data_IF_439345677642
#
_entry.id   IF_439345677642
#
_cell.length_a   1.000
_cell.length_b   1.000
_cell.length_c   1.000
_cell.angle_alpha   90.00
_cell.angle_beta   90.00
_cell.angle_gamma   90.00
#
_symmetry.space_group_name_H-M   'P 1'
#
loop_
_entity.id
_entity.type
_entity.pdbx_description
1 polymer ?
#
# COMPACT_ATOMS: atom_id res chain seq x y z
N UNK A 1 -18.12 -2.52 32.83
CA UNK A 1 -18.39 -2.62 31.41
C UNK A 1 -18.29 -3.77 30.97
N UNK A 2 -19.23 -4.69 30.75
CA UNK A 2 -18.79 -6.32 30.36
C UNK A 2 -18.62 -5.86 28.73
N UNK A 3 -17.21 -6.62 28.53
CA UNK A 3 -16.78 -6.56 27.46
C UNK A 3 -17.69 -7.37 26.36
N UNK A 4 -18.95 -6.78 26.26
CA UNK A 4 -19.53 -8.08 25.05
C UNK A 4 -19.14 -7.67 23.55
N UNK A 5 -18.86 -8.77 22.90
CA UNK A 5 -18.43 -9.06 21.72
C UNK A 5 -19.08 -8.40 20.75
N UNK A 6 -20.88 -8.58 20.65
CA UNK A 6 -22.07 -8.39 20.11
C UNK A 6 -22.80 -7.01 20.47
N UNK A 7 -23.74 -6.60 19.90
CA UNK A 7 -24.70 -6.15 20.64
C UNK A 7 -25.92 -5.72 19.53
N UNK A 8 -27.11 -5.51 19.70
CA UNK A 8 -28.10 -5.24 19.21
C UNK A 8 -28.48 -3.56 18.65
N UNK A 9 -28.55 -3.09 17.76
CA UNK A 9 -28.77 -2.25 17.24
C UNK A 9 -30.30 -1.82 16.17
N UNK A 10 -30.93 -1.21 17.03
CA UNK A 10 -32.13 -1.36 16.70
C UNK A 10 -32.57 -0.26 15.41
N UNK A 11 -31.48 0.46 15.20
CA UNK A 11 -31.55 2.03 13.95
C UNK A 11 -30.49 1.36 13.02
N UNK A 12 -30.43 -0.08 12.74
CA UNK A 12 -29.54 -1.15 12.08
C UNK A 12 -29.98 -1.79 11.21
N UNK A 13 -30.05 -2.30 10.05
CA UNK A 13 -30.57 -3.40 9.75
C UNK A 13 -29.58 -4.10 8.05
N UNK A 14 -28.70 -5.19 8.37
CA UNK A 14 -28.03 -5.77 7.62
C UNK A 14 -28.08 -5.68 6.12
N UNK A 15 -28.16 -5.18 4.98
CA UNK A 15 -28.27 -5.06 4.13
C UNK A 15 -28.21 -6.70 3.25
N UNK A 16 -27.53 -7.28 4.03
CA UNK A 16 -27.66 -9.03 3.26
C UNK A 16 -28.81 -9.94 3.71
N UNK A 17 -28.80 -9.75 4.69
CA UNK A 17 -29.55 -10.47 6.60
C UNK A 17 -30.49 -10.34 6.91
N UNK A 18 -30.93 -8.68 6.70
CA UNK A 18 -32.00 -7.83 7.39
C UNK A 18 -32.15 -7.97 8.93
N UNK A 19 -30.81 -8.79 9.59
CA UNK A 19 -30.45 -8.82 10.93
C UNK A 19 -29.74 -7.43 11.89
N UNK A 20 -30.36 -7.15 12.78
CA UNK A 20 -29.76 -5.80 13.44
C UNK A 20 -28.68 -6.29 14.51
N UNK A 21 -28.14 -7.38 15.07
CA UNK A 21 -27.45 -7.75 15.54
C UNK A 21 -25.84 -7.84 15.17
N UNK A 22 -24.41 -6.76 15.27
CA UNK A 22 -23.30 -6.20 15.19
C UNK A 22 -22.13 -6.90 16.27
N UNK A 23 -21.35 -6.86 15.86
CA UNK A 23 -19.78 -7.06 15.97
C UNK A 23 -19.72 -5.84 17.04
N UNK A 24 -19.10 -5.09 18.01
CA UNK A 24 -18.41 -3.90 18.95
C UNK A 24 -17.45 -3.68 18.41
N UNK A 25 -16.61 -4.63 17.80
CA UNK A 25 -15.33 -3.87 17.05
C UNK A 25 -15.37 -3.21 16.06
N UNK A 26 -16.31 -3.68 15.11
CA UNK A 26 -16.28 -2.99 13.40
C UNK A 26 -17.47 -2.99 12.96
N UNK A 27 -18.42 -3.29 13.82
CA UNK A 27 -19.85 -2.97 13.80
C UNK A 27 -20.27 -3.89 12.43
N UNK A 28 -20.02 -4.52 11.99
CA UNK A 28 -20.46 -5.46 10.60
C UNK A 28 -21.62 -6.10 11.54
N UNK A 29 -22.13 -6.66 10.67
CA UNK A 29 -23.21 -7.80 10.81
C UNK A 29 -22.78 -9.19 11.57
N UNK A 30 -22.98 -9.60 12.77
CA UNK A 30 -22.80 -11.17 13.59
C UNK A 30 -23.16 -11.99 12.71
N UNK A 31 -24.20 -12.13 12.22
CA UNK A 31 -24.83 -13.41 10.85
C UNK A 31 -23.80 -13.29 9.80
N UNK A 32 -23.79 -12.57 9.41
CA UNK A 32 -22.84 -12.20 7.71
C UNK A 32 -21.76 -12.46 8.07
N UNK A 33 -20.74 -11.64 8.89
CA UNK A 33 -19.31 -11.82 9.10
C UNK A 33 -19.34 -13.58 10.06
N UNK A 34 -20.16 -14.37 10.60
CA UNK A 34 -19.78 -15.51 10.92
C UNK A 34 -19.50 -16.17 10.23
N UNK A 35 -20.68 -16.17 9.26
CA UNK A 35 -20.46 -17.00 8.13
C UNK A 35 -19.52 -17.32 6.92
N UNK A 36 -18.64 -15.95 6.91
CA UNK A 36 -17.79 -16.01 6.18
C UNK A 36 -16.82 -16.30 6.42
N UNK A 37 -16.45 -16.51 7.76
CA UNK A 37 -15.26 -17.40 8.57
C UNK A 37 -15.76 -18.69 8.31
N UNK A 38 -16.97 -19.33 8.13
CA UNK A 38 -17.26 -20.30 8.43
C UNK A 38 -17.10 -20.96 6.38
N UNK A 39 -17.34 -20.15 5.56
CA UNK A 39 -16.94 -20.41 4.02
C UNK A 39 -15.60 -20.89 3.30
N UNK A 40 -14.79 -20.88 5.01
CA UNK A 40 -12.76 -20.71 4.26
C UNK A 40 -12.70 -22.14 5.34
N UNK A 41 -14.12 -22.74 6.09
CA UNK A 41 -13.53 -24.46 6.34
C UNK A 41 -14.94 -25.24 6.24
N UNK A 42 -14.29 -26.22 6.04
CA UNK A 42 -15.04 -27.59 5.82
C UNK A 42 -14.76 -28.49 6.44
N UNK A 43 -15.47 -29.07 7.20
CA UNK A 43 -15.85 -30.38 8.19
C UNK A 43 -14.99 -31.65 7.28
N UNK A 44 -14.71 -31.84 7.86
CA UNK A 44 -14.26 -33.87 7.63
C UNK A 44 -14.63 -34.62 8.16
N UNK A 45 -15.31 -35.64 7.47
CA UNK A 45 -16.32 -36.70 8.54
C UNK A 45 -15.87 -37.53 9.56
N UNK A 46 -14.65 -36.96 9.93
CA UNK A 46 -14.33 -37.42 11.51
C UNK A 46 -14.96 -36.01 12.39
N UNK A 47 -15.57 -35.36 11.76
CA UNK A 47 -15.85 -33.80 12.44
C UNK A 47 -14.84 -33.00 12.66
N UNK A 48 -13.66 -33.33 12.27
CA UNK A 48 -12.52 -31.94 12.23
C UNK A 48 -13.21 -30.98 11.26
N UNK A 49 -12.61 -29.98 11.42
CA UNK A 49 -12.48 -28.92 10.81
C UNK A 49 -10.98 -28.33 9.75
N UNK A 50 -10.87 -28.34 8.33
CA UNK A 50 -9.61 -27.81 7.72
C UNK A 50 -9.76 -26.56 7.12
N UNK A 51 -8.90 -25.73 6.99
CA UNK A 51 -9.02 -24.44 6.39
C UNK A 51 -9.01 -24.86 4.77
N UNK A 52 -9.80 -24.90 3.98
CA UNK A 52 -9.86 -24.44 2.23
C UNK A 52 -10.22 -23.35 1.67
N UNK A 53 -9.31 -22.32 1.17
CA UNK A 53 -9.02 -21.20 0.69
C UNK A 53 -10.46 -21.31 -0.34
N UNK A 54 -10.72 -20.44 -0.12
CA UNK A 54 -12.18 -20.00 -1.59
C UNK A 54 -11.60 -19.60 -2.76
N UNK A 55 -10.04 -18.87 -3.20
CA UNK A 55 -9.21 -18.86 -4.13
C UNK A 55 -7.62 -19.41 -3.71
N UNK A 56 -7.31 -20.71 -4.09
CA UNK A 56 -5.92 -21.01 -3.85
C UNK A 56 -5.02 -20.23 -4.21
N UNK A 57 -5.20 -19.42 -5.35
CA UNK A 57 -3.79 -18.57 -6.07
C UNK A 57 -3.88 -17.15 -5.22
N UNK A 58 -4.91 -16.80 -4.85
CA UNK A 58 -4.89 -15.29 -3.87
C UNK A 58 -4.38 -15.71 -2.27
N UNK A 59 -4.19 -16.82 -1.89
CA UNK A 59 -3.86 -17.34 -0.39
C UNK A 59 -2.35 -17.42 -0.69
N UNK A 60 -1.98 -18.30 -1.66
CA UNK A 60 -0.45 -18.82 -1.83
C UNK A 60 0.59 -17.38 -1.72
N UNK A 61 -0.32 -16.45 -2.10
CA UNK A 61 0.39 -15.43 -2.33
C UNK A 61 0.27 -14.30 -1.40
N UNK A 62 -1.14 -14.37 -0.88
CA UNK A 62 -1.49 -13.29 0.14
C UNK A 62 -0.40 -12.57 1.02
N UNK A 63 0.30 -13.37 1.21
CA UNK A 63 1.63 -12.63 2.36
C UNK A 63 2.77 -11.60 1.38
N UNK A 64 2.88 -12.38 0.54
CA UNK A 64 3.92 -11.66 -0.82
C UNK A 64 3.12 -10.13 -0.92
N UNK A 65 1.69 -10.34 -1.28
CA UNK A 65 0.86 -9.35 -2.09
C UNK A 65 0.65 -7.89 -0.87
N UNK A 66 0.43 -8.73 0.66
CA UNK A 66 0.71 -7.86 1.40
C UNK A 66 1.61 -6.80 1.88
N UNK A 67 2.82 -7.52 1.85
CA UNK A 67 3.90 -7.03 2.20
C UNK A 67 4.45 -6.04 1.31
N UNK A 68 4.14 -6.02 -0.10
CA UNK A 68 4.53 -5.53 -1.26
C UNK A 68 3.72 -4.04 -0.93
N UNK A 69 2.33 -4.11 -1.26
CA UNK A 69 1.31 -3.50 -0.77
C UNK A 69 1.91 -2.00 0.46
N UNK A 70 2.20 -2.52 1.72
CA UNK A 70 2.80 -2.35 3.05
C UNK A 70 3.88 -1.29 2.77
N UNK A 71 4.93 -1.89 1.67
CA UNK A 71 6.34 -1.62 0.91
C UNK A 71 5.97 -0.36 0.64
N UNK A 72 4.77 -0.17 -0.77
CA UNK A 72 4.67 1.03 -1.49
C UNK A 72 4.24 1.97 -0.47
N UNK A 73 2.96 1.48 0.07
CA UNK A 73 2.43 2.45 1.00
C UNK A 73 3.25 3.97 1.68
N UNK A 74 4.33 2.59 2.37
CA UNK A 74 5.28 3.20 3.21
C UNK A 74 6.16 4.34 2.26
N UNK A 75 6.15 3.57 0.88
CA UNK A 75 7.75 4.48 0.47
C UNK A 75 6.93 5.99 0.11
N UNK A 76 5.44 5.74 -0.50
CA UNK A 76 4.23 6.90 -0.89
C UNK A 76 4.47 7.77 0.50
N UNK A 77 3.96 7.47 1.78
CA UNK A 77 4.30 8.02 2.95
C UNK A 77 6.20 8.93 3.08
N UNK A 78 7.16 7.81 2.79
CA UNK A 78 8.31 8.89 2.81
C UNK A 78 8.02 10.43 1.39
N UNK A 79 7.98 9.76 0.36
CA UNK A 79 7.97 10.87 -0.31
C UNK A 79 7.05 11.97 -0.16
N UNK A 80 6.07 11.76 0.22
CA UNK A 80 4.84 12.61 0.37
C UNK A 80 5.08 13.51 1.40
N UNK A 81 6.51 13.58 2.45
CA UNK A 81 6.86 13.78 3.15
C UNK A 81 8.09 15.21 2.87
N UNK A 82 8.75 14.84 1.71
CA UNK A 82 9.28 15.81 0.77
C UNK A 82 8.26 17.01 0.50
N UNK A 83 6.87 16.92 0.97
CA UNK A 83 6.28 18.15 -0.35
C UNK A 83 6.38 18.28 -1.31
N UNK A 84 6.18 19.16 -2.34
CA UNK A 84 6.25 19.39 -3.63
C UNK A 84 7.64 19.82 -4.19
N UNK A 85 7.89 18.97 -5.28
CA UNK A 85 9.36 19.61 -5.44
C UNK A 85 9.26 19.22 -7.09
N UNK A 86 9.46 20.52 -7.84
CA UNK A 86 9.47 21.03 -9.17
C UNK A 86 10.51 21.19 -9.94
N UNK A 87 11.01 20.22 -10.78
CA UNK A 87 12.48 20.61 -12.11
C UNK A 87 11.36 20.62 -13.31
N UNK A 88 11.41 21.87 -13.59
CA UNK A 88 11.29 21.94 -15.33
C UNK A 88 9.97 21.95 -15.16
N UNK A 89 9.35 20.45 -16.50
CA UNK A 89 8.08 20.04 -16.20
C UNK A 89 7.15 19.03 -15.66
N UNK A 90 8.51 18.65 -14.55
CA UNK A 90 8.07 17.17 -14.02
C UNK A 90 7.59 18.01 -12.37
N UNK A 91 6.65 17.37 -11.72
CA UNK A 91 6.03 17.80 -10.24
C UNK A 91 6.09 16.44 -9.62
N UNK A 92 6.66 16.45 -8.39
CA UNK A 92 6.54 15.25 -7.19
C UNK A 92 5.73 15.68 -7.04
N UNK A 93 4.39 14.74 -6.92
CA UNK A 93 2.85 15.01 -6.16
C UNK A 93 2.65 13.55 -5.39
N UNK A 94 1.92 13.75 -4.41
CA UNK A 94 1.39 12.24 -3.58
C UNK A 94 2.36 11.35 -3.67
N UNK A 95 3.95 11.37 -3.77
CA UNK A 95 4.84 10.14 -4.12
C UNK A 95 5.22 9.91 -5.57
N UNK A 96 4.69 10.29 -6.20
CA UNK A 96 4.77 9.93 -8.33
C UNK A 96 5.25 11.34 -8.70
N UNK A 97 5.70 10.97 -9.32
CA UNK A 97 6.55 12.37 -10.45
C UNK A 97 4.79 12.42 -11.61
N UNK A 98 4.83 13.32 -11.64
CA UNK A 98 3.66 13.88 -12.73
C UNK A 98 4.39 15.09 -13.82
N UNK A 99 3.54 14.95 -15.26
CA UNK A 99 4.37 15.72 -16.06
C UNK A 99 2.79 15.67 -16.84
N UNK A 100 2.70 17.61 -16.95
CA UNK A 100 1.30 17.58 -17.67
C UNK A 100 -0.24 17.07 -17.21
N UNK A 101 -0.05 16.58 -16.02
CA UNK A 101 -1.58 16.39 -15.13
C UNK A 101 -1.33 14.83 -15.65
N UNK A 102 0.08 14.13 -16.22
CA UNK A 102 -0.08 12.60 -16.77
C UNK A 102 1.03 12.26 -15.66
N UNK A 103 0.81 10.51 -15.15
CA UNK A 103 1.97 10.10 -14.09
C UNK A 103 3.22 9.36 -14.84
N UNK A 104 4.49 10.47 -14.75
CA UNK A 104 5.53 10.13 -15.99
C UNK A 104 6.84 9.23 -15.30
N UNK A 105 6.38 9.18 -13.60
CA UNK A 105 7.09 8.01 -13.27
C UNK A 105 6.70 7.65 -11.59
N UNK A 106 5.93 6.48 -11.60
CA UNK A 106 5.28 5.75 -10.40
C UNK A 106 6.38 5.87 -9.08
N UNK A 107 5.33 5.50 -7.88
CA UNK A 107 6.07 5.23 -6.27
C UNK A 107 7.51 4.31 -6.48
N UNK A 108 6.53 3.37 -7.63
CA UNK A 108 8.14 2.24 -7.47
C UNK A 108 9.00 1.70 -8.33
N UNK A 109 9.30 2.51 -9.24
CA UNK A 109 10.05 3.01 -9.92
C UNK A 109 11.00 3.71 -9.45
N UNK A 110 10.50 4.86 -9.00
CA UNK A 110 11.13 6.47 -8.27
C UNK A 110 11.83 5.73 -6.98
N UNK A 111 11.23 5.31 -6.30
CA UNK A 111 12.11 4.48 -4.86
C UNK A 111 13.40 3.66 -5.87
N UNK A 112 12.85 2.71 -6.58
CA UNK A 112 13.92 2.38 -7.03
C UNK A 112 15.26 2.62 -7.69
N UNK A 113 14.70 3.86 -7.86
CA UNK A 113 16.26 4.62 -8.87
C UNK A 113 16.76 5.86 -7.66
N UNK A 114 15.80 6.25 -6.57
CA UNK A 114 16.88 6.22 -5.28
C UNK A 114 17.40 5.79 -4.60
N UNK A 115 16.73 4.44 -4.40
CA UNK A 115 17.57 3.58 -3.63
C UNK A 115 18.34 3.14 -4.64
N UNK A 116 18.91 2.98 -5.06
CA UNK A 116 19.73 2.82 -6.62
C UNK A 116 20.69 3.72 -6.20
N UNK A 117 20.58 5.20 -6.48
CA UNK A 117 21.48 6.15 -6.00
C UNK A 117 22.21 6.35 -4.60
N UNK A 118 21.03 6.33 -4.02
CA UNK A 118 21.72 5.86 -2.30
C UNK A 118 22.92 5.01 -2.07
N UNK A 119 22.85 3.92 -2.87
CA UNK A 119 23.64 2.35 -2.61
C UNK A 119 24.95 3.46 -3.48
N UNK A 120 25.11 4.06 -4.14
CA UNK A 120 26.30 4.37 -4.86
C UNK A 120 27.23 3.84 -5.84
N UNK A 121 26.36 2.34 -5.77
CA UNK A 121 26.62 1.59 -7.45
C UNK A 121 26.75 2.09 -8.59
N UNK A 122 27.51 2.08 -8.74
CA UNK A 122 27.56 3.22 -10.69
C UNK A 122 27.60 2.46 -11.55
N UNK A 123 27.23 1.44 -11.53
CA UNK A 123 26.86 0.14 -12.89
C UNK A 123 25.47 0.16 -12.64
N UNK A 124 24.69 0.05 -11.37
CA UNK A 124 23.06 0.47 -11.32
C UNK A 124 22.56 1.46 -11.77
N UNK A 125 23.29 2.72 -10.56
CA UNK A 125 22.92 3.78 -11.37
C UNK A 125 23.02 4.16 -12.95
N UNK A 126 23.81 3.50 -13.40
CA UNK A 126 23.63 3.73 -14.93
C UNK A 126 22.58 3.29 -15.41
N UNK A 127 22.67 2.14 -15.27
CA UNK A 127 21.16 1.16 -15.82
C UNK A 127 20.15 1.64 -15.23
N UNK A 128 19.77 2.34 -14.44
CA UNK A 128 18.40 2.89 -13.74
C UNK A 128 18.20 4.46 -14.25
N UNK A 129 19.65 5.09 -15.07
CA UNK A 129 19.27 6.73 -15.02
C UNK A 129 19.32 6.73 -16.52
N UNK A 130 20.37 6.03 -17.06
CA UNK A 130 19.92 5.94 -19.08
C UNK A 130 18.96 6.00 -19.32
N UNK A 131 17.62 5.16 -19.25
CA UNK A 131 16.40 5.36 -19.54
C UNK A 131 15.25 6.48 -19.13
N UNK A 132 16.12 6.79 -18.10
CA UNK A 132 15.33 8.08 -17.36
C UNK A 132 15.80 9.23 -18.45
N UNK A 133 17.21 9.26 -18.46
CA UNK A 133 18.18 10.21 -19.35
C UNK A 133 17.46 10.67 -20.48
N UNK A 134 17.16 8.88 -21.13
CA UNK A 134 17.01 9.19 -22.82
C UNK A 134 14.91 9.70 -22.84
N UNK A 135 14.77 10.10 -22.10
CA UNK A 135 13.08 10.40 -21.66
C UNK A 135 13.49 12.21 -21.68
N UNK A 136 14.34 12.65 -20.51
CA UNK A 136 14.53 13.89 -19.83
C UNK A 136 15.87 14.35 -19.03
N UNK A 137 16.46 14.67 -19.14
CA UNK A 137 17.66 15.07 -17.99
C UNK A 137 17.02 15.71 -17.07
N UNK A 138 15.43 16.99 -16.87
CA UNK A 138 14.94 17.41 -16.05
C UNK A 138 14.04 16.33 -14.73
N UNK A 139 14.24 15.07 -15.52
CA UNK A 139 13.43 14.39 -15.03
C UNK A 139 14.90 13.37 -13.88
N UNK A 140 16.05 12.97 -14.39
CA UNK A 140 16.96 12.70 -13.68
C UNK A 140 17.55 13.70 -12.67
N UNK A 141 17.43 15.38 -12.90
CA UNK A 141 17.86 16.03 -12.20
C UNK A 141 16.60 16.03 -10.83
N UNK A 142 15.52 15.36 -11.16
CA UNK A 142 14.75 15.70 -10.31
C UNK A 142 14.48 14.60 -9.35
N UNK A 143 14.56 13.42 -9.62
CA UNK A 143 15.15 12.06 -9.20
C UNK A 143 16.56 12.31 -7.90
N UNK A 144 17.74 12.84 -8.63
CA UNK A 144 18.51 12.95 -8.01
C UNK A 144 18.62 14.05 -6.42
N UNK A 145 17.48 15.24 -6.72
CA UNK A 145 16.90 16.06 -5.80
C UNK A 145 16.34 15.19 -4.60
N UNK A 146 15.65 14.20 -5.31
CA UNK A 146 15.02 13.24 -4.33
C UNK A 146 15.27 12.43 -3.40
N UNK A 147 16.24 11.98 -4.26
CA UNK A 147 17.01 11.02 -3.50
C UNK A 147 18.05 12.06 -2.06
N UNK A 148 18.76 13.20 -2.53
CA UNK A 148 19.82 14.06 -1.16
C UNK A 148 18.78 14.43 -0.54
N UNK A 149 17.03 14.86 -0.68
CA UNK A 149 16.27 15.15 0.12
C UNK A 149 15.71 14.09 0.94
N UNK A 150 16.23 12.81 0.49
CA UNK A 150 15.95 11.58 1.53
C UNK A 150 16.96 11.46 2.45
N UNK A 151 18.20 11.28 1.62
CA UNK A 151 19.83 11.41 2.41
C UNK A 151 19.75 11.81 3.67
N UNK A 152 19.52 13.47 3.64
CA UNK A 152 19.32 14.01 4.11
C UNK A 152 18.21 14.54 5.61
N UNK A 153 18.97 14.30 7.20
CA UNK A 153 17.79 14.12 7.56
C UNK A 153 16.87 15.44 7.93
N UNK A 154 15.93 15.48 8.14
CA UNK A 154 14.97 16.73 8.22
C UNK A 154 15.81 16.94 9.57
N UNK A 155 16.47 17.77 10.04
CA UNK A 155 16.52 18.15 11.23
C UNK A 155 15.69 19.59 11.03
N UNK A 156 14.36 19.88 10.81
CA UNK A 156 13.91 21.11 11.24
C UNK A 156 13.00 20.80 12.47
N UNK A 157 13.70 21.30 13.79
CA UNK A 157 13.18 22.11 15.02
C UNK A 157 13.57 23.09 14.53
N UNK A 158 12.79 24.65 14.37
CA UNK A 158 12.88 26.04 15.13
C UNK A 158 11.78 25.63 15.69
#
# INVERSE_FOLDING_TARGET
MSGAKTFDDPNWSCAECSGCERHTRNLTCRACNGARVLQVFKELPDGGTVYAATDDQASENWQQRHQRTQRLMDQRSILGRLGPVVVGRYSLEGGRVIRAGSVALDTEPLMLAVDTLLSGDSELIRGVLTPLLEQSRELVQLVRLIATAISTPQNSRK
#
